data_IF_514891263079
#
_entry.id   IF_514891263079
#
_cell.length_a   1.000
_cell.length_b   1.000
_cell.length_c   1.000
_cell.angle_alpha   90.00
_cell.angle_beta   90.00
_cell.angle_gamma   90.00
#
_symmetry.space_group_name_H-M   'P 1'
#
loop_
_entity.id
_entity.type
_entity.pdbx_description
1 polymer ?
#
# COMPACT_ATOMS: atom_id res chain seq x y z
N UNK A 1 -10.02 -28.63 1.50
CA UNK A 1 -9.24 -28.08 2.62
C UNK A 1 -8.33 -27.46 2.17
N UNK A 2 -8.44 -26.23 2.62
CA UNK A 2 -8.04 -25.00 1.86
C UNK A 2 -6.93 -24.64 3.37
N UNK A 3 -5.41 -24.61 2.94
CA UNK A 3 -4.54 -24.41 3.86
C UNK A 3 -4.53 -22.79 4.46
N UNK A 4 -5.47 -22.61 5.24
CA UNK A 4 -5.53 -20.95 6.22
C UNK A 4 -3.88 -20.81 6.66
N UNK A 5 -3.15 -20.52 5.78
CA UNK A 5 -1.85 -20.33 6.59
C UNK A 5 -1.86 -20.07 7.80
N UNK A 6 -1.83 -20.01 9.46
CA UNK A 6 -1.80 -20.26 10.54
C UNK A 6 -1.09 -18.47 11.02
N UNK A 7 -0.40 -18.05 10.29
CA UNK A 7 0.78 -16.76 10.30
C UNK A 7 -0.04 -15.46 9.82
N UNK A 8 -0.89 -15.75 9.24
CA UNK A 8 -1.68 -14.43 8.35
C UNK A 8 -3.00 -13.81 9.46
N UNK A 9 -2.61 -12.90 10.69
CA UNK A 9 -3.74 -12.54 11.37
C UNK A 9 -3.80 -11.16 10.53
N UNK A 10 -4.89 -11.25 9.91
CA UNK A 10 -5.99 -10.38 9.21
C UNK A 10 -6.60 -10.00 9.92
N UNK A 11 -6.40 -8.44 9.47
CA UNK A 11 -7.05 -7.80 10.68
C UNK A 11 -8.26 -6.93 9.94
N UNK A 12 -9.45 -6.28 10.78
CA UNK A 12 -10.78 -5.53 9.87
C UNK A 12 -11.84 -6.73 9.04
N UNK A 13 -11.47 -6.96 8.24
CA UNK A 13 -12.95 -7.77 7.24
C UNK A 13 -12.88 -8.65 6.77
N UNK A 14 -11.32 -9.67 6.61
CA UNK A 14 -10.90 -11.22 6.69
C UNK A 14 -10.50 -11.33 5.30
N UNK A 15 -10.80 -10.24 4.03
CA UNK A 15 -10.26 -10.44 2.69
C UNK A 15 -8.76 -10.59 2.86
N UNK A 16 -8.19 -11.97 1.94
CA UNK A 16 -7.10 -12.98 1.75
C UNK A 16 -6.68 -12.96 0.76
N UNK A 17 -6.61 -11.89 -0.87
CA UNK A 17 -6.40 -11.89 -2.18
C UNK A 17 -5.08 -11.65 -1.71
N UNK A 18 -3.83 -12.50 -2.12
CA UNK A 18 -2.67 -12.17 -2.58
C UNK A 18 -2.29 -10.20 -3.08
N UNK A 19 -2.73 -10.02 -4.05
CA UNK A 19 -2.66 -9.39 -4.66
C UNK A 19 -3.70 -7.86 -3.91
N UNK A 20 -3.81 -8.24 -3.45
CA UNK A 20 -5.24 -7.03 -2.55
C UNK A 20 -4.99 -7.00 -1.09
N UNK A 21 -4.03 -7.42 -0.63
CA UNK A 21 -3.78 -7.18 0.91
C UNK A 21 -1.99 -6.90 1.05
N UNK A 22 -1.78 -6.21 2.05
CA UNK A 22 -0.44 -5.17 2.47
C UNK A 22 -0.28 -5.55 4.07
N UNK A 23 0.89 -5.89 4.17
CA UNK A 23 1.69 -6.35 5.73
C UNK A 23 1.80 -5.05 6.43
N UNK A 24 1.40 -4.34 7.83
CA UNK A 24 2.47 -3.39 8.43
C UNK A 24 3.63 -3.97 8.63
N UNK A 25 4.47 -3.32 8.72
CA UNK A 25 5.38 -3.77 9.22
C UNK A 25 6.15 -3.93 10.42
N UNK A 26 5.25 -2.86 11.02
CA UNK A 26 5.32 -2.39 12.94
C UNK A 26 4.65 -3.21 13.53
N UNK A 27 3.02 -3.70 12.99
CA UNK A 27 2.30 -4.14 13.78
C UNK A 27 1.99 -5.80 13.42
N UNK A 28 3.01 -6.34 12.24
CA UNK A 28 3.12 -7.61 11.70
C UNK A 28 1.43 -7.86 11.07
N UNK A 29 0.93 -7.07 11.20
CA UNK A 29 -0.68 -7.48 10.58
C UNK A 29 -0.88 -7.50 9.09
N UNK A 30 -1.79 -8.05 8.40
CA UNK A 30 -2.55 -7.83 7.23
C UNK A 30 -3.66 -7.18 7.18
N UNK A 31 -3.72 -6.18 6.21
CA UNK A 31 -4.75 -5.30 5.60
C UNK A 31 -5.08 -5.30 4.42
N UNK A 32 -6.62 -5.17 4.35
CA UNK A 32 -6.78 -5.13 2.32
C UNK A 32 -6.64 -3.71 1.94
N UNK A 33 -6.91 -3.44 0.43
CA UNK A 33 -7.17 -2.15 -0.30
C UNK A 33 -8.31 -1.39 -0.47
N UNK A 34 -9.08 -2.82 0.49
CA UNK A 34 -10.97 -2.38 -0.13
C UNK A 34 -11.35 -1.40 0.63
N UNK A 35 -12.07 -0.93 0.62
CA UNK A 35 -13.05 0.51 1.79
C UNK A 35 -13.91 -0.27 2.63
N UNK A 36 -14.72 -1.72 2.13
CA UNK A 36 -16.07 -1.54 2.74
C UNK A 36 -16.75 -0.15 3.11
N UNK A 37 -17.46 -0.61 4.42
CA UNK A 37 -17.92 0.54 5.16
C UNK A 37 -17.44 1.78 5.68
N UNK A 38 -15.87 1.79 5.14
CA UNK A 38 -15.09 3.09 5.64
C UNK A 38 -14.92 4.43 4.71
N UNK A 39 -14.33 5.41 4.86
CA UNK A 39 -13.69 5.90 3.85
C UNK A 39 -12.90 6.07 3.27
N UNK A 40 -12.18 5.13 3.34
CA UNK A 40 -10.44 4.86 3.12
C UNK A 40 -10.19 3.44 3.08
N UNK A 41 -9.09 3.08 2.71
CA UNK A 41 -8.86 1.36 3.21
C UNK A 41 -8.70 0.72 3.82
N UNK A 42 -9.09 -0.51 4.09
CA UNK A 42 -8.48 -0.85 5.65
C UNK A 42 -7.13 -0.67 5.89
N UNK A 43 -6.21 -0.80 5.04
CA UNK A 43 -4.39 -0.04 5.26
C UNK A 43 -4.03 0.99 5.83
N UNK A 44 -5.08 2.02 4.70
CA UNK A 44 -4.58 3.51 5.07
C UNK A 44 -5.10 3.75 6.45
N UNK A 45 -6.70 3.56 6.59
CA UNK A 45 -6.97 3.41 7.79
C UNK A 45 -6.31 3.22 9.21
N UNK A 46 -5.57 1.75 8.80
CA UNK A 46 -4.57 0.80 9.93
C UNK A 46 -3.51 2.06 9.90
N UNK A 47 -2.75 2.11 9.47
CA UNK A 47 -1.56 3.76 8.66
C UNK A 47 -1.85 4.72 9.71
N UNK A 48 -2.88 5.36 10.02
CA UNK A 48 -3.36 6.09 10.11
C UNK A 48 -3.38 6.78 11.69
N UNK A 49 -4.28 5.30 11.78
CA UNK A 49 -4.79 4.96 13.43
C UNK A 49 -3.72 4.99 14.49
N UNK A 50 -3.47 3.52 14.11
CA UNK A 50 -1.72 3.22 14.92
C UNK A 50 -0.53 3.83 14.77
N UNK A 51 -0.62 5.11 13.86
CA UNK A 51 0.59 6.27 13.62
C UNK A 51 2.10 5.20 12.81
N UNK A 52 1.10 3.82 11.96
CA UNK A 52 2.42 2.88 11.53
C UNK A 52 2.64 4.02 9.94
N UNK A 53 3.97 3.93 9.02
CA UNK A 53 4.39 4.34 7.64
C UNK A 53 4.73 3.31 6.78
N UNK A 54 5.25 1.79 7.56
CA UNK A 54 5.81 1.29 7.08
C UNK A 54 5.37 -0.32 6.52
N UNK A 55 5.48 -0.17 5.14
CA UNK A 55 4.73 -1.49 4.58
C UNK A 55 5.06 -2.34 3.51
N UNK A 56 4.97 -3.94 3.99
CA UNK A 56 5.51 -4.79 2.37
C UNK A 56 4.28 -5.50 1.77
N UNK A 57 4.75 -5.49 1.04
CA UNK A 57 3.44 -6.44 -0.36
C UNK A 57 3.83 -7.80 -0.41
N UNK A 58 2.63 -8.77 -0.79
CA UNK A 58 2.41 -10.01 -0.36
C UNK A 58 3.50 -10.97 -1.65
N UNK A 59 3.99 -11.26 -1.08
CA UNK A 59 5.34 -12.57 -2.17
C UNK A 59 4.22 -13.12 -3.44
N UNK A 60 3.11 -13.40 -3.02
CA UNK A 60 2.08 -13.76 -4.50
C UNK A 60 1.16 -12.67 -4.89
N UNK A 61 1.80 -11.53 -4.61
CA UNK A 61 1.27 -10.15 -5.60
C UNK A 61 2.19 -10.13 -6.34
N UNK A 62 1.11 -8.72 -7.24
CA UNK A 62 2.16 -8.50 -8.73
C UNK A 62 3.55 -7.78 -8.65
N UNK A 63 3.90 -7.21 -7.63
CA UNK A 63 5.31 -7.20 -7.24
C UNK A 63 6.08 -7.75 -6.57
N UNK A 64 5.80 -9.01 -6.20
CA UNK A 64 6.45 -10.05 -5.25
C UNK A 64 6.13 -9.65 -3.71
N UNK A 65 7.69 -10.13 -2.71
CA UNK A 65 7.79 -9.81 -1.72
C UNK A 65 8.09 -8.38 -1.55
N UNK A 66 7.43 -7.24 -1.80
CA UNK A 66 8.26 -5.98 -2.09
C UNK A 66 8.13 -5.59 -0.59
N UNK A 67 9.30 -4.67 -0.03
CA UNK A 67 9.28 -3.50 1.30
C UNK A 67 9.60 -2.22 0.71
N UNK A 68 8.19 -1.36 0.34
CA UNK A 68 8.20 -0.13 -0.31
C UNK A 68 8.98 0.66 0.17
N UNK A 69 10.25 1.29 -0.49
CA UNK A 69 11.29 2.26 -0.17
C UNK A 69 11.25 3.28 -1.01
N UNK A 70 12.13 4.08 -0.41
CA UNK A 70 12.03 5.44 -1.62
C UNK A 70 13.50 5.03 -2.15
N UNK A 71 14.05 4.83 -3.37
CA UNK A 71 15.33 4.33 -4.26
C UNK A 71 16.46 5.00 -3.79
N UNK A 72 16.27 6.42 -3.51
CA UNK A 72 17.40 7.86 -3.26
C UNK A 72 18.03 7.25 -1.46
N UNK A 73 17.30 7.09 -0.69
CA UNK A 73 17.35 7.54 0.94
C UNK A 73 17.21 6.66 1.75
N UNK A 74 16.40 5.02 0.78
CA UNK A 74 15.93 4.44 2.15
C UNK A 74 14.73 4.53 2.75
N UNK A 75 14.03 5.65 2.98
CA UNK A 75 13.08 5.70 3.60
C UNK A 75 11.77 5.70 3.33
N UNK A 76 11.10 4.17 4.21
CA UNK A 76 9.99 3.95 4.19
C UNK A 76 8.38 4.44 4.40
N UNK A 77 8.40 5.95 4.48
CA UNK A 77 7.26 6.02 4.58
C UNK A 77 6.56 5.98 3.95
N UNK A 78 5.71 5.38 3.64
CA UNK A 78 4.34 5.07 2.59
C UNK A 78 3.45 6.45 2.27
N UNK A 79 3.56 7.57 3.10
CA UNK A 79 2.39 8.30 2.49
C UNK A 79 3.64 9.67 2.40
N UNK A 80 4.92 9.24 2.17
CA UNK A 80 6.03 10.32 1.90
C UNK A 80 6.37 10.11 0.43
N UNK A 81 6.03 8.51 -0.12
CA UNK A 81 6.50 7.84 -1.43
C UNK A 81 5.85 8.39 -2.29
N UNK A 82 5.97 7.94 -3.68
CA UNK A 82 5.42 7.84 -4.67
C UNK A 82 6.32 7.50 -5.89
N UNK A 83 5.94 7.78 -6.78
CA UNK A 83 6.56 7.27 -8.11
C UNK A 83 6.60 8.06 -9.49
N UNK A 84 7.99 7.72 -10.01
CA UNK A 84 7.74 8.25 -11.44
C UNK A 84 7.74 7.17 -12.51
N UNK A 85 7.24 7.51 -13.56
CA UNK A 85 7.17 6.36 -14.59
C UNK A 85 8.44 6.63 -15.43
N UNK A 86 9.20 5.53 -15.75
CA UNK A 86 10.09 6.06 -17.04
C UNK A 86 10.21 5.71 -18.30
N UNK A 87 10.04 6.38 -19.40
CA UNK A 87 9.95 7.13 -20.74
C UNK A 87 9.91 6.02 -21.46
N UNK A 88 10.66 4.76 -21.47
CA UNK A 88 10.78 3.80 -22.08
C UNK A 88 10.97 2.38 -21.84
N UNK A 89 10.70 1.91 -20.46
CA UNK A 89 10.67 1.07 -19.90
C UNK A 89 9.53 0.50 -19.03
N UNK A 90 8.59 0.15 -18.59
CA UNK A 90 7.48 -0.67 -17.92
C UNK A 90 7.89 -0.27 -16.37
N UNK A 91 9.10 0.16 -16.45
CA UNK A 91 9.97 0.29 -14.81
C UNK A 91 9.53 1.96 -14.30
N UNK A 92 8.93 1.38 -12.83
CA UNK A 92 8.51 2.43 -12.07
C UNK A 92 9.41 2.98 -10.70
N UNK A 93 9.99 4.02 -10.55
CA UNK A 93 10.90 4.21 -9.44
C UNK A 93 10.01 4.84 -8.13
N UNK A 94 10.34 4.05 -7.38
CA UNK A 94 10.17 4.51 -6.05
C UNK A 94 10.67 5.72 -5.21
N UNK A 95 10.57 6.96 -5.12
CA UNK A 95 11.37 8.57 -4.37
C UNK A 95 9.78 9.34 -3.52
N UNK A 96 10.62 9.31 -2.50
CA UNK A 96 10.36 10.45 -1.53
C UNK A 96 9.73 12.00 -2.81
N UNK A 97 9.04 12.54 -2.36
CA UNK A 97 8.21 13.75 -3.02
C UNK A 97 9.29 14.70 -2.64
N UNK A 98 9.81 14.78 -1.21
CA UNK A 98 11.18 15.82 -1.11
C UNK A 98 11.64 15.20 -0.56
N UNK A 99 13.14 15.84 -0.20
CA UNK A 99 14.00 16.28 -1.22
C UNK A 99 13.92 15.02 -2.75
N UNK A 100 13.86 13.83 -2.61
CA UNK A 100 14.31 12.98 -3.25
C UNK A 100 13.31 13.32 -4.77
N UNK A 101 12.43 13.55 -5.07
CA UNK A 101 12.04 13.76 -6.51
C UNK A 101 12.57 15.54 -6.98
N UNK A 102 12.97 15.95 -6.19
CA UNK A 102 13.25 17.19 -6.67
C UNK A 102 14.12 17.22 -7.97
N UNK A 103 13.97 18.38 -8.79
CA UNK A 103 14.67 18.40 -9.88
C UNK A 103 16.04 18.39 -9.58
N UNK A 104 16.59 19.26 -8.81
CA UNK A 104 18.61 19.21 -8.05
C UNK A 104 18.46 18.01 -7.57
N UNK A 105 18.36 16.90 -7.44
CA UNK A 105 18.50 15.92 -6.73
C UNK A 105 18.18 14.63 -7.99
N UNK A 106 17.69 14.71 -9.05
CA UNK A 106 17.60 13.97 -10.22
C UNK A 106 18.52 14.24 -11.47
N UNK A 107 19.27 14.99 -11.57
CA UNK A 107 19.78 15.80 -12.96
C UNK A 107 20.37 14.69 -13.66
N UNK A 108 21.08 13.64 -12.99
CA UNK A 108 21.77 12.56 -13.62
C UNK A 108 20.99 11.48 -14.02
N UNK A 109 19.75 11.22 -13.60
CA UNK A 109 18.69 10.23 -13.94
C UNK A 109 17.97 10.08 -14.95
N UNK A 110 17.70 11.21 -15.56
CA UNK A 110 16.73 11.42 -16.71
C UNK A 110 15.22 11.38 -16.49
N UNK A 111 14.82 11.74 -14.81
CA UNK A 111 13.34 11.75 -14.43
C UNK A 111 12.84 12.99 -14.53
N UNK A 112 11.74 13.38 -14.76
CA UNK A 112 10.66 14.48 -14.70
C UNK A 112 10.19 14.02 -13.65
N UNK A 113 10.38 15.14 -12.46
CA UNK A 113 9.89 15.48 -11.34
C UNK A 113 8.46 15.84 -11.69
N UNK A 114 8.46 16.47 -12.47
CA UNK A 114 6.41 16.68 -12.45
C UNK A 114 5.53 15.96 -12.49
N UNK A 115 6.06 14.44 -12.93
CA UNK A 115 5.67 13.14 -12.96
C UNK A 115 5.13 12.38 -11.92
N UNK A 116 6.27 12.78 -10.82
CA UNK A 116 5.57 12.26 -9.44
C UNK A 116 4.48 12.15 -8.91
N UNK A 117 4.03 11.16 -8.95
CA UNK A 117 2.25 10.90 -8.20
C UNK A 117 2.46 9.62 -6.92
N UNK A 118 1.84 10.30 -5.89
CA UNK A 118 1.84 9.91 -4.06
C UNK A 118 1.25 8.12 -4.85
N UNK A 119 1.61 7.17 -4.14
CA UNK A 119 1.29 5.76 -3.48
C UNK A 119 0.05 5.89 -3.17
N UNK A 120 -0.21 6.59 -2.27
CA UNK A 120 -1.68 6.61 -1.57
C UNK A 120 -2.30 7.94 -2.63
N UNK A 121 -3.35 7.09 -3.06
CA UNK A 121 -4.59 8.01 -3.65
C UNK A 121 -5.47 7.82 -3.36
N UNK A 122 -6.59 8.78 -3.09
CA UNK A 122 -8.26 8.79 -2.43
C UNK A 122 -8.07 7.83 -1.14
N UNK A 123 -7.26 7.67 -0.24
CA UNK A 123 -7.33 7.14 1.05
C UNK A 123 -6.76 5.47 0.47
N UNK A 124 -6.11 5.13 -0.43
CA UNK A 124 -5.96 3.28 -0.90
C UNK A 124 -4.97 3.77 -1.75
N UNK A 125 -3.98 2.79 -1.36
CA UNK A 125 -2.52 2.59 -2.28
C UNK A 125 -3.07 2.54 -4.02
N UNK A 126 -2.26 2.48 -4.61
CA UNK A 126 -2.70 2.51 -6.15
C UNK A 126 -3.14 1.05 -6.38
N UNK A 127 -3.82 0.64 -7.75
CA UNK A 127 -4.30 -0.51 -7.77
C UNK A 127 -3.42 -1.57 -8.14
N UNK A 128 -1.97 -1.11 -9.45
CA UNK A 128 -1.07 -1.34 -10.03
C UNK A 128 0.01 -2.11 -8.92
N UNK A 129 -0.17 -1.42 -7.41
CA UNK A 129 0.59 -1.76 -6.49
C UNK A 129 -0.24 -3.06 -5.86
N UNK A 130 -1.51 -2.84 -5.77
CA UNK A 130 -2.17 -3.58 -4.88
C UNK A 130 -3.55 -3.44 -5.17
N UNK A 131 -3.98 -4.67 -5.86
CA UNK A 131 -5.60 -4.69 -6.33
C UNK A 131 -6.50 -4.02 -5.13
N UNK A 132 -7.53 -3.63 -5.66
CA UNK A 132 -8.79 -3.67 -4.95
C UNK A 132 -9.95 -4.75 -4.87
N UNK A 133 -10.11 -5.36 -3.74
CA UNK A 133 -10.78 -6.41 -4.20
C UNK A 133 -11.79 -6.41 -4.76
N UNK A 134 -12.69 -7.06 -5.10
CA UNK A 134 -13.84 -7.19 -5.73
C UNK A 134 -15.29 -6.54 -4.89
N UNK A 135 -16.03 -6.10 -5.43
CA UNK A 135 -17.41 -6.01 -4.64
C UNK A 135 -18.08 -7.03 -4.12
N UNK A 136 -18.36 -8.90 -5.14
CA UNK A 136 -18.54 -9.14 -4.55
C UNK A 136 -17.86 -9.83 -3.28
N UNK A 137 -16.29 -9.96 -3.31
CA UNK A 137 -15.31 -10.17 -2.02
C UNK A 137 -15.38 -9.17 -1.17
N UNK A 138 -15.81 -8.00 -1.34
CA UNK A 138 -16.45 -6.97 -0.24
C UNK A 138 -17.50 -7.04 0.59
N UNK A 139 -18.18 -7.40 0.20
CA UNK A 139 -19.85 -7.82 0.37
C UNK A 139 -19.60 -8.61 1.62
N UNK A 140 -18.98 -10.18 0.82
CA UNK A 140 -18.97 -11.73 1.32
C UNK A 140 -18.03 -11.56 2.93
N UNK A 141 -17.27 -10.61 2.93
CA UNK A 141 -15.90 -10.13 3.80
C UNK A 141 -16.97 -9.81 5.41
N UNK A 142 -15.93 -9.57 6.33
CA UNK A 142 -16.80 -9.00 7.71
C UNK A 142 -17.17 -7.85 7.60
N UNK A 143 -18.50 -7.11 7.40
CA UNK A 143 -18.76 -5.47 7.44
C UNK A 143 -18.51 -5.18 8.97
N UNK A 144 -17.30 -4.42 8.63
CA UNK A 144 -16.34 -3.71 9.69
C UNK A 144 -17.00 -2.49 9.41
N UNK A 145 -17.35 -1.47 10.74
CA UNK A 145 -17.72 0.26 10.61
C UNK A 145 -16.18 0.51 11.20
N UNK A 146 -16.14 1.62 10.80
CA UNK A 146 -15.32 2.54 11.41
C UNK A 146 -15.51 2.84 13.02
N UNK A 147 -16.42 2.88 13.33
CA UNK A 147 -16.72 2.52 14.85
C UNK A 147 -15.99 1.67 15.74
N UNK A 148 -16.75 0.46 14.98
CA UNK A 148 -15.88 -0.63 15.37
C UNK A 148 -14.51 -0.88 15.11
N UNK A 149 -13.82 -0.63 14.03
CA UNK A 149 -12.56 -0.60 14.17
C UNK A 149 -11.69 0.63 15.30
N UNK A 150 -12.44 1.88 15.62
CA UNK A 150 -12.18 2.67 16.69
C UNK A 150 -12.14 1.86 17.74
N UNK A 151 -12.54 0.54 17.90
CA UNK A 151 -12.26 -0.08 19.61
C UNK A 151 -11.06 -1.49 19.01
N UNK A 152 -10.50 -1.36 18.04
CA UNK A 152 -9.64 -2.35 18.00
C UNK A 152 -8.34 -1.76 17.89
#
# INVERSE_FOLDING_TARGET
MFYLNPYVLKIYCGIHDPAAVVMCNQTKKWFCNGRGNTSGSHIVNHLVRARCKEVTLHKDGPLGETQLECYNCGCRNAFLLGFIPAKADSVVVLLCRQPCASQSALKDMNWDPTQWQPLIQDRCFLTWLVKIPSEQEQLRARQITAQMINRL
#
